data_IF_342796350070
#
_entry.id   IF_342796350070
#
_cell.length_a   1.000
_cell.length_b   1.000
_cell.length_c   1.000
_cell.angle_alpha   90.00
_cell.angle_beta   90.00
_cell.angle_gamma   90.00
#
_symmetry.space_group_name_H-M   'P 1'
#
loop_
_entity.id
_entity.type
_entity.pdbx_description
1 polymer ?
#
# COMPACT_ATOMS: atom_id res chain seq x y z
N UNK A 1 -5.53 -20.41 -0.67
CA UNK A 1 -6.26 -19.63 0.29
C UNK A 1 -6.73 -18.83 -0.42
N UNK A 2 -7.84 -18.62 -0.70
CA UNK A 2 -8.48 -17.02 -1.29
C UNK A 2 -8.80 -15.88 -0.43
N UNK A 3 -7.98 -14.83 -0.94
CA UNK A 3 -7.62 -13.25 -0.13
C UNK A 3 -8.62 -12.79 -0.91
N UNK A 4 -9.40 -11.61 -0.55
CA UNK A 4 -9.98 -10.30 -1.13
C UNK A 4 -8.74 -9.55 -0.96
N UNK A 5 -8.24 -8.34 -1.06
CA UNK A 5 -7.62 -7.27 -1.10
C UNK A 5 -8.13 -6.13 -1.29
N UNK A 6 -7.78 -4.86 -0.50
CA UNK A 6 -8.44 -3.54 -0.66
C UNK A 6 -7.00 -2.42 -0.62
N UNK A 7 -7.23 -1.54 -1.43
CA UNK A 7 -5.88 -0.44 -1.53
C UNK A 7 -6.79 0.93 -1.49
N UNK A 8 -6.79 1.54 -0.66
CA UNK A 8 -7.92 2.87 -0.93
C UNK A 8 -6.54 4.28 0.02
N UNK A 9 -5.78 4.36 0.18
CA UNK A 9 -4.74 5.11 1.08
C UNK A 9 -4.56 5.97 0.33
N UNK A 10 -4.76 5.92 -1.01
CA UNK A 10 -4.31 7.47 -1.95
C UNK A 10 -5.14 7.89 -2.41
N UNK A 11 -4.97 8.34 -3.66
CA UNK A 11 -5.67 9.05 -5.01
C UNK A 11 -6.80 8.13 -5.30
N UNK A 12 -5.97 6.90 -6.17
CA UNK A 12 -6.27 5.50 -6.77
C UNK A 12 -7.13 4.39 -5.52
N UNK A 13 -7.68 3.70 -5.89
CA UNK A 13 -8.32 2.78 -5.21
C UNK A 13 -8.07 1.47 -6.43
N UNK A 14 -7.89 0.14 -5.76
CA UNK A 14 -7.61 -0.74 -6.26
C UNK A 14 -7.81 -2.06 -5.17
N UNK A 15 -7.94 -3.15 -5.86
CA UNK A 15 -8.91 -4.09 -5.65
C UNK A 15 -8.10 -5.39 -6.20
N UNK A 16 -7.72 -6.39 -5.11
CA UNK A 16 -7.33 -7.49 -5.92
C UNK A 16 -7.77 -9.02 -5.50
N UNK A 17 -7.87 -9.85 -5.91
CA UNK A 17 -7.83 -11.34 -5.83
C UNK A 17 -6.86 -12.25 -5.39
N UNK A 18 -6.70 -12.97 -4.80
CA UNK A 18 -5.33 -13.98 -4.78
C UNK A 18 -5.80 -15.41 -4.24
N UNK A 19 -5.40 -16.19 -5.04
CA UNK A 19 -5.25 -17.63 -4.48
C UNK A 19 -4.16 -17.95 -3.98
N UNK A 20 -3.63 -18.05 -2.87
CA UNK A 20 -2.43 -18.55 -2.00
C UNK A 20 -1.43 -16.87 -2.41
N UNK A 21 -0.56 -17.54 -3.58
CA UNK A 21 0.82 -16.31 -4.08
C UNK A 21 0.22 -16.04 -5.30
N UNK A 22 -0.59 -16.80 -6.42
CA UNK A 22 -1.47 -16.56 -7.30
C UNK A 22 -2.33 -15.23 -7.54
N UNK A 23 -2.03 -14.05 -7.98
CA UNK A 23 -2.73 -13.03 -8.22
C UNK A 23 -3.60 -13.66 -9.59
N UNK A 24 -5.14 -13.55 -9.39
CA UNK A 24 -5.88 -14.13 -10.27
C UNK A 24 -6.57 -13.33 -10.78
N UNK A 25 -6.69 -11.87 -10.26
CA UNK A 25 -7.16 -10.48 -10.90
C UNK A 25 -6.95 -9.14 -10.05
N UNK A 26 -6.94 -8.42 -10.97
CA UNK A 26 -7.05 -7.05 -9.64
C UNK A 26 -7.78 -5.83 -10.70
N UNK A 27 -8.21 -4.65 -9.79
CA UNK A 27 -8.92 -3.71 -10.22
C UNK A 27 -8.12 -2.51 -10.03
N UNK A 28 -8.25 -1.66 -10.91
CA UNK A 28 -7.56 -0.40 -10.38
C UNK A 28 -8.02 0.74 -11.18
N UNK A 29 -8.63 1.72 -10.42
CA UNK A 29 -8.94 2.98 -10.75
C UNK A 29 -8.76 4.52 -10.05
N UNK A 30 -8.44 5.42 -10.93
CA UNK A 30 -7.72 6.69 -10.33
C UNK A 30 -8.55 7.72 -11.24
N UNK A 31 -10.04 7.81 -10.99
CA UNK A 31 -10.86 8.54 -11.88
C UNK A 31 -11.24 9.69 -11.14
N UNK A 32 -10.76 10.21 -10.20
CA UNK A 32 -11.58 10.78 -8.90
C UNK A 32 -12.61 11.10 -8.08
N UNK A 33 -13.44 9.65 -8.69
CA UNK A 33 -14.93 9.37 -7.72
C UNK A 33 -14.33 9.05 -6.25
N UNK A 34 -15.30 8.74 -5.57
CA UNK A 34 -15.17 8.76 -4.06
C UNK A 34 -15.20 6.91 -3.66
N UNK A 35 -13.83 6.76 -3.08
CA UNK A 35 -14.02 5.15 -2.88
C UNK A 35 -15.11 4.96 -2.60
N UNK A 36 -16.35 5.13 -1.72
CA UNK A 36 -16.91 5.33 -1.28
C UNK A 36 -17.99 4.37 -2.16
N UNK A 37 -17.76 4.81 -3.50
CA UNK A 37 -18.49 5.03 -4.43
C UNK A 37 -18.73 3.54 -5.21
N UNK A 38 -16.91 3.35 -5.54
CA UNK A 38 -16.15 2.56 -6.14
C UNK A 38 -16.03 1.43 -6.04
N UNK A 39 -15.37 1.16 -4.76
CA UNK A 39 -14.90 0.44 -4.28
C UNK A 39 -15.45 -0.81 -3.84
N UNK A 40 -16.40 -0.85 -3.77
CA UNK A 40 -17.24 -2.37 -3.27
C UNK A 40 -17.68 -2.92 -4.94
N UNK A 41 -18.11 -1.73 -5.95
CA UNK A 41 -18.36 -2.60 -7.00
C UNK A 41 -17.38 -2.50 -7.64
N UNK A 42 -15.79 -2.31 -7.82
CA UNK A 42 -15.04 -3.13 -8.26
C UNK A 42 -14.75 -4.54 -7.84
N UNK A 43 -14.59 -4.54 -6.41
CA UNK A 43 -14.55 -6.09 -5.54
C UNK A 43 -15.96 -6.88 -6.26
N UNK A 44 -16.70 -6.57 -6.27
CA UNK A 44 -18.09 -7.32 -6.58
C UNK A 44 -17.50 -7.88 -8.30
N UNK A 45 -17.59 -6.95 -9.23
CA UNK A 45 -17.18 -7.40 -10.93
C UNK A 45 -15.43 -7.85 -10.84
N UNK A 46 -14.41 -7.43 -9.91
CA UNK A 46 -13.25 -8.59 -9.97
C UNK A 46 -13.41 -9.77 -9.93
N UNK A 47 -14.60 -10.10 -8.29
CA UNK A 47 -14.69 -11.63 -8.79
C UNK A 47 -15.60 -12.47 -9.45
N UNK A 48 -16.50 -11.55 -9.85
CA UNK A 48 -17.39 -12.25 -10.92
C UNK A 48 -16.45 -12.33 -12.49
N UNK A 49 -15.46 -11.40 -12.79
CA UNK A 49 -14.62 -11.76 -14.17
C UNK A 49 -13.69 -12.81 -13.70
N UNK A 50 -13.76 -13.25 -12.46
CA UNK A 50 -12.16 -13.89 -11.83
C UNK A 50 -13.18 -15.48 -11.80
N UNK A 51 -14.80 -15.49 -11.59
CA UNK A 51 -15.15 -16.59 -11.83
C UNK A 51 -14.92 -17.12 -10.44
N UNK A 52 -15.31 -16.37 -9.67
CA UNK A 52 -15.07 -16.28 -7.46
C UNK A 52 -16.41 -15.82 -7.34
N UNK A 53 -16.97 -16.41 -6.36
CA UNK A 53 -17.82 -16.22 -5.56
C UNK A 53 -17.47 -15.71 -4.23
N UNK A 54 -18.58 -14.67 -3.39
CA UNK A 54 -18.06 -14.15 -2.35
C UNK A 54 -17.50 -15.35 -1.23
N UNK A 55 -18.40 -16.16 -1.42
CA UNK A 55 -18.65 -17.39 -0.21
C UNK A 55 -16.84 -18.43 -0.60
N UNK A 56 -16.55 -18.19 -1.44
CA UNK A 56 -15.04 -18.70 -1.79
C UNK A 56 -14.10 -18.11 -1.11
N UNK A 57 -14.26 -16.83 -0.52
CA UNK A 57 -12.98 -15.76 0.26
C UNK A 57 -13.35 -16.78 1.10
N UNK A 58 -12.01 -16.56 1.47
CA UNK A 58 -11.69 -17.20 3.18
C UNK A 58 -10.59 -16.01 3.58
N UNK A 59 -10.42 -15.11 3.44
CA UNK A 59 -9.44 -14.24 3.93
C UNK A 59 -10.11 -12.60 3.45
N UNK A 60 -9.45 -11.75 4.18
CA UNK A 60 -9.53 -10.07 3.39
C UNK A 60 -8.62 -9.48 3.76
N UNK A 61 -7.69 -8.69 2.84
CA UNK A 61 -6.68 -7.74 3.61
C UNK A 61 -7.18 -6.54 3.16
N UNK A 62 -6.26 -5.68 4.03
CA UNK A 62 -6.82 -4.52 3.75
C UNK A 62 -5.01 -3.34 4.16
N UNK A 63 -5.12 -2.49 3.37
CA UNK A 63 -4.22 -1.18 3.64
C UNK A 63 -4.76 -0.23 4.71
N UNK A 64 -3.70 -0.56 5.52
CA UNK A 64 -4.72 -0.32 6.92
C UNK A 64 -3.77 1.30 7.17
N UNK A 65 -2.92 1.85 6.54
CA UNK A 65 -2.03 3.34 6.60
C UNK A 65 -0.63 3.01 6.51
N UNK A 66 0.08 3.86 6.36
CA UNK A 66 -0.62 5.77 6.31
C UNK A 66 -0.89 6.23 5.37
N UNK A 67 -1.49 6.90 5.13
CA UNK A 67 -2.39 7.52 3.96
C UNK A 67 -3.23 8.62 3.96
N UNK A 68 -4.10 8.29 3.15
CA UNK A 68 -5.20 9.65 3.26
C UNK A 68 -6.18 9.18 4.13
N UNK A 69 -6.52 9.95 5.17
CA UNK A 69 -7.45 10.03 6.02
C UNK A 69 -8.34 9.28 6.11
N UNK A 70 -9.18 9.63 5.09
CA UNK A 70 -10.67 9.46 4.45
C UNK A 70 -10.70 8.06 3.99
N UNK A 71 -9.61 8.30 3.23
CA UNK A 71 -8.96 6.95 2.32
C UNK A 71 -8.98 5.30 3.11
N UNK A 72 -8.45 5.37 3.90
CA UNK A 72 -8.03 4.32 4.81
C UNK A 72 -9.37 4.13 5.49
N UNK A 73 -10.05 4.37 5.84
CA UNK A 73 -11.22 4.48 6.83
C UNK A 73 -12.38 3.85 5.94
N UNK A 74 -12.32 4.37 4.81
CA UNK A 74 -13.92 3.47 4.01
C UNK A 74 -12.80 2.12 3.52
N UNK A 75 -11.80 1.63 2.94
CA UNK A 75 -11.26 0.77 2.66
C UNK A 75 -11.33 -0.18 3.89
N UNK A 76 -10.94 0.06 5.25
CA UNK A 76 -11.09 -0.65 6.48
C UNK A 76 -12.76 -0.98 6.78
N UNK A 77 -13.42 0.15 6.74
CA UNK A 77 -14.59 -0.21 6.70
C UNK A 77 -15.73 -0.91 5.89
N UNK A 78 -15.12 -0.98 4.60
CA UNK A 78 -15.54 -1.86 3.57
C UNK A 78 -14.75 -3.47 3.66
N UNK A 79 -13.79 -3.97 4.01
CA UNK A 79 -13.07 -4.78 4.43
C UNK A 79 -13.66 -5.24 6.00
N UNK A 80 -13.82 -5.08 6.67
CA UNK A 80 -14.66 -5.68 7.84
C UNK A 80 -15.91 -5.32 7.50
N UNK A 81 -16.69 -4.94 6.94
CA UNK A 81 -17.84 -5.19 6.76
C UNK A 81 -17.97 -6.47 5.91
N UNK A 82 -17.50 -7.06 4.96
CA UNK A 82 -17.26 -7.70 4.48
C UNK A 82 -16.94 -9.08 4.97
N UNK A 83 -16.07 -8.91 5.69
CA UNK A 83 -15.66 -10.11 6.62
C UNK A 83 -16.44 -10.32 7.74
N UNK A 84 -16.84 -9.70 8.36
CA UNK A 84 -17.94 -9.58 9.35
C UNK A 84 -18.80 -10.46 9.15
N UNK A 85 -19.37 -10.29 7.83
CA UNK A 85 -21.10 -10.92 7.33
C UNK A 85 -20.53 -12.18 6.90
N UNK A 86 -19.15 -12.91 6.87
CA UNK A 86 -18.93 -14.00 6.87
C UNK A 86 -18.08 -14.99 7.72
N UNK A 87 -17.89 -14.01 8.62
CA UNK A 87 -16.33 -14.86 9.29
C UNK A 87 -15.27 -14.75 9.34
N UNK A 88 -14.92 -14.33 7.92
CA UNK A 88 -13.88 -14.55 7.71
C UNK A 88 -12.85 -13.10 8.50
N UNK A 89 -11.43 -14.06 8.57
CA UNK A 89 -10.35 -13.39 8.76
C UNK A 89 -9.99 -11.86 7.95
N UNK A 90 -9.71 -11.14 9.10
CA UNK A 90 -9.40 -9.33 8.20
C UNK A 90 -8.00 -9.23 8.74
N UNK A 91 -7.13 -8.98 7.56
CA UNK A 91 -5.55 -8.09 8.56
C UNK A 91 -5.23 -7.14 7.47
N UNK A 92 -4.46 -5.87 8.63
CA UNK A 92 -4.44 -4.55 7.98
C UNK A 92 -2.36 -5.00 7.73
N UNK A 93 -2.65 -4.27 6.39
CA UNK A 93 -0.89 -4.46 6.04
C UNK A 93 -0.42 -2.74 5.97
N UNK A 94 0.64 -3.41 6.25
CA UNK A 94 1.23 -1.23 6.13
C UNK A 94 1.02 -0.83 4.67
N UNK A 95 0.93 0.36 4.57
CA UNK A 95 0.89 0.68 3.11
C UNK A 95 1.92 1.31 2.66
N UNK A 96 2.72 1.38 3.36
CA UNK A 96 4.68 1.65 2.67
C UNK A 96 5.31 0.12 2.91
N UNK A 97 4.72 -0.76 3.15
CA UNK A 97 5.62 -1.75 3.47
C UNK A 97 4.79 -2.71 1.89
N UNK A 98 3.91 -2.39 1.42
CA UNK A 98 3.08 -2.91 0.44
C UNK A 98 3.51 -2.26 -0.84
N UNK A 99 3.80 -0.50 -0.78
CA UNK A 99 4.17 0.11 -2.00
C UNK A 99 5.89 -0.67 -2.06
N UNK A 100 6.66 -0.43 -0.82
CA UNK A 100 8.60 -1.53 -1.00
C UNK A 100 8.49 -2.40 -2.05
N UNK A 101 7.28 -3.32 -1.30
CA UNK A 101 7.00 -4.95 -1.98
C UNK A 101 6.84 -4.71 -3.49
N UNK A 102 5.84 -3.93 -3.71
CA UNK A 102 5.82 -3.23 -5.36
C UNK A 102 7.35 -2.80 -6.50
N UNK A 103 8.36 -2.95 -5.96
CA UNK A 103 9.87 -2.64 -6.68
C UNK A 103 10.10 -3.79 -6.98
N UNK A 104 9.77 -5.40 -6.61
CA UNK A 104 10.20 -6.81 -6.89
C UNK A 104 11.69 -7.14 -6.59
N UNK A 105 12.31 -7.50 -7.33
CA UNK A 105 13.59 -8.45 -6.96
C UNK A 105 15.32 -6.86 -6.88
N UNK A 106 15.53 -6.29 -6.06
CA UNK A 106 16.18 -5.17 -5.94
C UNK A 106 17.12 -5.73 -5.00
N UNK A 107 18.21 -5.21 -4.69
CA UNK A 107 19.55 -5.11 -3.21
C UNK A 107 19.71 -3.30 -3.12
N UNK A 108 20.02 -3.29 -1.89
CA UNK A 108 19.79 -1.69 -1.57
C UNK A 108 18.84 -1.48 -0.30
N UNK A 109 18.15 -0.08 -0.27
CA UNK A 109 17.27 0.72 0.48
C UNK A 109 16.50 0.88 -0.16
N UNK A 110 14.79 0.46 0.58
CA UNK A 110 13.96 0.87 -0.37
C UNK A 110 13.06 2.03 0.67
N UNK A 111 12.81 3.34 0.49
CA UNK A 111 12.23 4.22 1.50
C UNK A 111 10.78 4.58 0.51
N UNK A 112 9.64 3.98 1.08
CA UNK A 112 8.63 4.25 0.52
C UNK A 112 8.28 5.61 1.04
N UNK A 113 7.84 6.60 0.40
CA UNK A 113 7.40 7.92 0.52
C UNK A 113 5.95 8.75 -0.07
N UNK A 114 5.25 9.16 0.83
CA UNK A 114 3.85 9.45 0.84
C UNK A 114 4.06 10.83 1.42
N UNK A 115 2.97 11.76 0.46
CA UNK A 115 2.81 12.90 0.88
C UNK A 115 2.08 13.37 1.87
N UNK A 116 2.84 13.31 3.36
CA UNK A 116 1.91 13.81 4.34
C UNK A 116 1.26 15.07 4.51
N UNK A 117 1.56 16.05 3.52
CA UNK A 117 1.19 17.55 3.26
C UNK A 117 2.07 18.01 4.33
N UNK A 118 2.34 19.30 4.38
CA UNK A 118 2.99 21.09 4.99
C UNK A 118 4.52 20.20 5.26
N UNK A 119 5.17 20.03 4.45
CA UNK A 119 6.34 19.57 3.80
C UNK A 119 7.02 18.20 4.85
N UNK A 120 6.14 17.37 5.51
CA UNK A 120 5.92 16.17 5.93
C UNK A 120 5.84 14.88 4.77
N UNK A 121 6.25 13.57 5.22
CA UNK A 121 6.41 12.35 4.26
C UNK A 121 5.81 11.32 5.25
N UNK A 122 4.99 10.94 5.02
CA UNK A 122 4.85 9.38 5.90
C UNK A 122 5.94 8.11 5.30
N UNK A 123 6.75 7.23 5.75
CA UNK A 123 8.13 6.83 5.04
C UNK A 123 8.15 6.12 6.07
N UNK A 124 8.97 4.93 5.67
CA UNK A 124 9.75 3.64 6.25
C UNK A 124 11.10 3.35 5.66
N UNK A 125 11.72 2.91 6.23
CA UNK A 125 13.13 2.33 5.78
C UNK A 125 12.92 0.55 6.05
N UNK A 126 13.22 0.14 4.56
CA UNK A 126 13.32 -1.03 3.84
C UNK A 126 14.82 -1.75 3.79
N UNK A 127 15.58 -2.74 3.65
CA UNK A 127 16.76 -3.14 3.07
C UNK A 127 16.41 -4.62 2.31
N UNK A 128 16.44 -4.04 1.20
CA UNK A 128 16.01 -5.53 -0.05
C UNK A 128 17.33 -5.89 0.02
N UNK A 129 17.11 -7.71 -0.34
CA UNK A 129 18.36 -8.24 -1.24
C UNK A 129 18.18 -9.52 -1.35
N UNK A 130 17.50 -9.37 -3.20
CA UNK A 130 17.75 -10.51 -3.89
C UNK A 130 16.10 -11.06 -3.61
N UNK A 131 14.90 -9.96 -3.35
CA UNK A 131 13.16 -10.13 -3.53
C UNK A 131 12.97 -10.26 -2.10
N UNK A 132 14.34 -10.63 -0.85
CA UNK A 132 14.04 -10.36 0.33
C UNK A 132 13.82 -9.14 1.22
N UNK A 133 12.68 -9.20 1.56
CA UNK A 133 12.18 -7.07 2.16
C UNK A 133 12.91 -7.68 3.98
N UNK A 134 13.54 -6.72 4.54
CA UNK A 134 13.92 -6.58 5.90
C UNK A 134 13.66 -4.89 6.40
N UNK A 135 12.25 -4.99 7.75
CA UNK A 135 11.95 -3.79 7.95
C UNK A 135 13.00 -2.94 8.24
N UNK A 136 13.79 -2.06 8.43
CA UNK A 136 14.72 -1.09 9.01
C UNK A 136 14.07 0.07 10.30
N UNK A 137 12.91 0.40 9.44
CA UNK A 137 12.19 1.41 10.48
C UNK A 137 11.05 1.62 10.16
N UNK A 138 9.99 1.69 10.94
CA UNK A 138 8.90 1.83 11.11
C UNK A 138 8.30 2.78 10.28
N UNK A 139 6.88 2.91 10.34
CA UNK A 139 5.99 3.70 9.70
C UNK A 139 6.11 5.01 10.42
N UNK A 140 6.35 5.80 9.92
CA UNK A 140 6.40 7.41 10.79
C UNK A 140 5.80 8.37 9.93
N UNK A 141 5.94 9.46 10.23
CA UNK A 141 5.52 10.73 10.19
C UNK A 141 6.50 11.75 10.05
N UNK A 142 7.45 12.06 9.02
CA UNK A 142 8.55 12.92 9.32
C UNK A 142 9.05 14.31 8.42
N UNK A 143 9.55 15.11 9.14
CA UNK A 143 9.88 16.18 8.12
C UNK A 143 11.00 15.69 6.80
N UNK A 144 11.02 16.79 5.40
CA UNK A 144 12.01 16.18 4.96
C UNK A 144 13.84 16.40 4.90
N UNK A 145 14.15 17.37 5.91
CA UNK A 145 14.89 17.55 6.71
C UNK A 145 15.99 16.17 7.63
N UNK A 146 14.74 15.80 8.04
CA UNK A 146 14.51 14.57 9.09
C UNK A 146 14.98 13.12 8.50
N UNK A 147 14.45 13.33 7.07
CA UNK A 147 14.90 12.16 6.24
C UNK A 147 16.03 12.17 5.57
N UNK A 148 16.65 13.34 5.46
CA UNK A 148 17.63 13.47 4.79
C UNK A 148 18.69 13.18 5.21
N UNK A 149 18.58 13.26 6.82
CA UNK A 149 19.79 13.22 8.19
C UNK A 149 20.12 11.21 8.45
N UNK A 150 17.98 10.86 7.69
CA UNK A 150 18.09 9.51 8.27
C UNK A 150 18.92 8.78 6.96
N UNK A 151 19.05 9.40 5.70
CA UNK A 151 19.59 8.46 4.21
C UNK A 151 20.87 8.67 4.12
N UNK A 152 21.47 10.21 5.14
CA UNK A 152 23.07 10.26 4.71
C UNK A 152 24.20 9.37 4.95
N UNK A 153 23.77 8.57 5.58
CA UNK A 153 25.01 7.78 5.89
C UNK A 153 24.92 6.10 5.66
N UNK A 154 23.70 6.45 4.48
CA UNK A 154 23.39 5.06 3.98
C UNK A 154 24.42 4.58 2.87
N UNK A 155 25.21 3.49 2.68
CA UNK A 155 26.40 2.99 2.01
C UNK A 155 26.24 2.59 0.13
N UNK A 156 24.18 2.16 0.52
CA UNK A 156 24.19 1.17 -0.59
C UNK A 156 23.02 1.87 -1.59
N UNK A 157 22.87 2.31 -2.38
CA UNK A 157 21.37 2.58 -3.56
C UNK A 157 20.41 2.75 -2.75
N UNK A 158 19.58 3.63 -2.54
CA UNK A 158 17.98 4.42 -2.44
C UNK A 158 17.16 3.98 -3.69
N UNK A 159 16.27 3.29 -3.09
CA UNK A 159 14.92 3.43 -3.92
C UNK A 159 13.75 4.21 -3.56
N UNK A 160 13.20 5.49 -3.65
CA UNK A 160 12.39 6.06 -3.58
C UNK A 160 11.25 5.57 -4.42
N UNK A 161 10.29 5.25 -3.01
CA UNK A 161 9.08 4.89 -4.20
C UNK A 161 7.13 5.68 -3.83
N UNK A 162 7.04 5.56 -4.55
CA UNK A 162 5.37 6.49 -3.96
C UNK A 162 5.16 8.03 -4.58
N UNK A 163 3.99 8.41 -4.21
CA UNK A 163 3.65 10.03 -4.88
C UNK A 163 4.28 11.24 -4.22
N UNK A 164 5.34 10.83 -3.07
CA UNK A 164 6.48 12.02 -2.49
C UNK A 164 7.66 11.72 -2.77
N UNK A 165 8.15 10.23 -3.62
CA UNK A 165 9.31 10.31 -4.27
C UNK A 165 9.87 11.57 -4.99
N UNK A 166 9.38 12.20 -5.87
CA UNK A 166 9.93 13.57 -6.40
C UNK A 166 10.35 14.99 -5.96
N UNK A 167 9.10 14.96 -4.46
CA UNK A 167 9.33 15.80 -3.79
C UNK A 167 10.53 15.93 -2.97
N UNK A 168 10.70 14.18 -2.49
CA UNK A 168 11.42 13.89 -1.21
C UNK A 168 13.27 13.83 -2.26
N UNK A 169 13.08 13.48 -3.86
CA UNK A 169 14.04 13.84 -4.41
C UNK A 169 15.13 14.91 -4.68
N UNK A 170 13.71 16.18 -5.10
CA UNK A 170 14.49 17.44 -5.35
C UNK A 170 15.40 17.58 -3.81
N UNK A 171 14.62 17.46 -2.99
CA UNK A 171 14.89 18.19 -1.63
C UNK A 171 16.42 17.53 -1.32
N UNK A 172 16.39 16.12 -1.45
CA UNK A 172 18.16 15.51 -1.18
C UNK A 172 19.05 15.77 -1.82
N UNK A 173 18.70 16.15 -3.29
CA UNK A 173 19.85 16.49 -4.33
C UNK A 173 20.22 18.05 -4.10
N UNK A 174 19.33 18.77 -3.53
CA UNK A 174 19.70 19.89 -3.10
C UNK A 174 20.54 19.99 -2.15
N UNK A 175 20.99 19.46 -1.48
CA UNK A 175 21.57 19.06 -0.21
C UNK A 175 23.06 18.44 0.06
#
# INVERSE_FOLDING_TARGET
MRILAFETSAKAASVALLDDTKLLGESYQNTGLTHSQTLMCMAEELMKTCGCVPEQIQAVAVAAGPGSFTGVRIGVAAAKGFAWGRELPCWGVSTLEAMARNLGVHTGYVLPVMDARRAQVYTALFHADCGKYTRIREDRAISLEELGEDVKNLSEPIFLVGDGSILCYNTLLEK
#
